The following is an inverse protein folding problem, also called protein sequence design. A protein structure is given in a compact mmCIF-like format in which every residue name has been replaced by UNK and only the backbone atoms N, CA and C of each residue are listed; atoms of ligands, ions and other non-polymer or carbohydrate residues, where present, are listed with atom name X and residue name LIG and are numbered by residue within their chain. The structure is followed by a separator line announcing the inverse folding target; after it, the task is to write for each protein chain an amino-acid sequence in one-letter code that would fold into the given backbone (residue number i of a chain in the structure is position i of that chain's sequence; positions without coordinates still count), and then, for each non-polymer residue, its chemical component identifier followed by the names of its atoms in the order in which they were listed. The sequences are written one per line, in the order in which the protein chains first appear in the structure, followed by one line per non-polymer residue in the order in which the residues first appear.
data_IF_993447099024
#
_entry.id   IF_993447099024
#
_cell.length_a   1.000
_cell.length_b   1.000
_cell.length_c   1.000
_cell.angle_alpha   90.00
_cell.angle_beta   90.00
_cell.angle_gamma   90.00
#
_symmetry.space_group_name_H-M   'P 1'
#
loop_
_entity.id
_entity.type
_entity.pdbx_description
1 polymer ?
#
# COMPACT_ATOMS: atom_id res chain seq x y z
N UNK A 1 -41.76 -45.40 -23.18
CA UNK A 1 -43.01 -44.94 -23.30
C UNK A 1 -43.81 -44.50 -22.25
N UNK A 2 -44.45 -43.08 -22.69
CA UNK A 2 -45.80 -42.40 -22.42
C UNK A 2 -46.07 -41.77 -22.55
N UNK A 3 -46.97 -41.18 -24.20
CA UNK A 3 -47.55 -40.15 -24.72
C UNK A 3 -48.10 -39.43 -23.64
N UNK A 4 -47.84 -37.93 -23.31
CA UNK A 4 -48.93 -37.52 -23.04
C UNK A 4 -49.33 -36.38 -24.23
N UNK A 5 -50.53 -36.45 -24.46
CA UNK A 5 -51.17 -35.83 -25.34
C UNK A 5 -51.96 -34.43 -24.59
N UNK A 6 -51.55 -33.38 -24.86
CA UNK A 6 -52.58 -32.22 -24.36
C UNK A 6 -53.66 -32.30 -25.35
N UNK A 7 -54.70 -32.35 -24.52
CA UNK A 7 -56.08 -31.76 -25.19
C UNK A 7 -55.93 -30.54 -24.91
N UNK A 8 -56.36 -29.81 -26.16
CA UNK A 8 -56.42 -28.11 -25.38
C UNK A 8 -58.26 -28.08 -25.61
N UNK A 9 -58.66 -27.51 -24.95
CA UNK A 9 -60.59 -27.07 -24.97
C UNK A 9 -61.11 -26.05 -25.84
N UNK A 10 -62.10 -26.75 -26.34
CA UNK A 10 -62.63 -25.50 -27.32
C UNK A 10 -63.49 -24.47 -27.13
N UNK A 11 -62.60 -23.47 -27.97
CA UNK A 11 -62.82 -21.89 -27.75
C UNK A 11 -61.73 -20.71 -28.21
N UNK A 12 -60.67 -21.77 -28.90
CA UNK A 12 -59.64 -20.56 -29.01
C UNK A 12 -58.65 -20.27 -30.51
N UNK A 13 -59.04 -19.34 -31.47
CA UNK A 13 -59.08 -19.05 -32.49
C UNK A 13 -57.48 -18.79 -32.74
N UNK A 14 -57.07 -19.79 -33.17
CA UNK A 14 -55.08 -19.71 -33.43
C UNK A 14 -55.27 -19.17 -34.84
N UNK A 15 -54.18 -17.57 -34.53
CA UNK A 15 -53.82 -17.06 -35.76
C UNK A 15 -52.73 -18.04 -36.47
N UNK A 16 -53.44 -17.94 -37.96
CA UNK A 16 -52.25 -18.00 -38.83
C UNK A 16 -50.76 -17.62 -38.48
N UNK A 17 -50.00 -18.79 -38.47
CA UNK A 17 -48.43 -18.85 -38.30
C UNK A 17 -47.76 -18.65 -40.17
N UNK A 18 -47.71 -17.53 -40.22
CA UNK A 18 -46.80 -17.57 -41.76
C UNK A 18 -45.61 -18.51 -42.02
N UNK A 19 -45.78 -19.39 -43.20
CA UNK A 19 -44.76 -20.42 -43.11
C UNK A 19 -43.36 -19.60 -42.94
N UNK A 20 -42.40 -20.89 -42.60
CA UNK A 20 -40.80 -20.48 -41.91
C UNK A 20 -40.27 -20.05 -43.52
N UNK A 21 -39.81 -18.87 -43.25
CA UNK A 21 -38.85 -18.03 -44.32
C UNK A 21 -37.78 -19.41 -44.62
N UNK A 22 -37.39 -19.74 -45.70
CA UNK A 22 -35.94 -21.17 -45.86
C UNK A 22 -35.76 -19.78 -45.37
N UNK A 23 -34.64 -20.55 -44.43
CA UNK A 23 -33.23 -20.15 -43.79
C UNK A 23 -32.47 -19.73 -45.09
N UNK A 24 -32.28 -18.92 -45.12
CA UNK A 24 -31.20 -18.93 -45.99
C UNK A 24 -29.91 -19.04 -45.75
N UNK A 25 -29.15 -19.72 -46.74
CA UNK A 25 -27.31 -20.35 -45.95
C UNK A 25 -26.74 -19.22 -45.38
N UNK A 26 -26.86 -18.93 -44.49
CA UNK A 26 -25.86 -17.98 -43.67
C UNK A 26 -23.69 -18.16 -44.15
N UNK A 27 -24.19 -17.86 -45.07
CA UNK A 27 -22.42 -17.95 -46.04
C UNK A 27 -21.75 -18.23 -44.66
N UNK A 28 -21.04 -19.43 -44.51
CA UNK A 28 -20.23 -19.50 -43.46
C UNK A 28 -18.95 -18.92 -44.31
N UNK A 29 -18.62 -17.46 -43.59
CA UNK A 29 -17.43 -17.18 -44.21
C UNK A 29 -16.36 -17.95 -43.62
N UNK A 30 -15.61 -18.79 -44.94
CA UNK A 30 -14.41 -19.37 -45.10
C UNK A 30 -13.41 -18.53 -44.11
N UNK A 31 -13.13 -18.29 -42.53
CA UNK A 31 -12.18 -17.78 -41.72
C UNK A 31 -10.93 -17.89 -42.83
N UNK A 32 -10.73 -17.25 -43.37
CA UNK A 32 -9.19 -17.41 -43.82
C UNK A 32 -8.30 -18.13 -43.35
N UNK A 33 -7.29 -18.84 -43.09
CA UNK A 33 -6.42 -19.46 -42.59
C UNK A 33 -5.59 -18.48 -41.82
N UNK A 34 -5.21 -16.94 -42.33
CA UNK A 34 -4.37 -16.26 -41.89
C UNK A 34 -5.47 -15.30 -40.87
N UNK A 35 -6.77 -15.10 -40.84
CA UNK A 35 -7.64 -14.23 -39.62
C UNK A 35 -7.51 -15.37 -38.45
N UNK A 36 -7.40 -16.75 -38.83
CA UNK A 36 -7.55 -17.95 -37.55
C UNK A 36 -6.61 -17.95 -37.12
N UNK A 37 -5.08 -17.43 -37.92
CA UNK A 37 -4.01 -17.39 -37.15
C UNK A 37 -3.42 -16.19 -36.62
N UNK A 38 -4.08 -14.81 -36.78
CA UNK A 38 -3.92 -14.04 -36.17
C UNK A 38 -4.48 -13.68 -34.79
N UNK A 39 -6.09 -14.54 -34.53
CA UNK A 39 -6.84 -14.29 -33.48
C UNK A 39 -6.15 -15.55 -32.43
N UNK A 40 -5.52 -16.69 -32.76
CA UNK A 40 -4.89 -17.37 -32.05
C UNK A 40 -3.35 -16.79 -31.44
N UNK A 41 -2.87 -15.93 -32.29
CA UNK A 41 -1.37 -14.93 -31.76
C UNK A 41 -1.78 -13.98 -31.30
N UNK A 42 -3.21 -13.23 -30.95
CA UNK A 42 -3.78 -11.99 -30.11
C UNK A 42 -3.93 -13.02 -28.72
N UNK A 43 -4.53 -14.11 -28.87
CA UNK A 43 -4.91 -15.08 -27.58
C UNK A 43 -3.96 -16.06 -26.95
N UNK A 44 -2.67 -15.88 -27.63
CA UNK A 44 -1.36 -16.38 -27.19
C UNK A 44 -0.46 -15.22 -26.33
N UNK A 45 -0.38 -13.75 -26.91
CA UNK A 45 -0.12 -13.08 -26.40
C UNK A 45 -1.17 -12.53 -25.42
N UNK A 46 -2.29 -12.63 -24.90
CA UNK A 46 -3.15 -12.19 -24.01
C UNK A 46 -2.85 -13.23 -22.98
N UNK A 47 -2.73 -14.78 -22.94
CA UNK A 47 -2.33 -15.48 -22.47
C UNK A 47 -0.89 -15.50 -21.30
N UNK A 48 0.16 -14.73 -22.59
CA UNK A 48 1.31 -14.53 -22.06
C UNK A 48 1.43 -13.63 -21.11
N UNK A 49 0.83 -12.26 -21.34
CA UNK A 49 0.53 -11.24 -20.41
C UNK A 49 -0.29 -11.61 -19.20
N UNK A 50 -1.51 -12.44 -19.55
CA UNK A 50 -2.43 -13.14 -17.95
C UNK A 50 -1.68 -13.81 -17.01
N UNK A 51 -0.50 -14.40 -17.80
CA UNK A 51 0.42 -15.37 -17.03
C UNK A 51 1.64 -14.72 -16.36
N UNK A 52 2.36 -14.01 -16.88
CA UNK A 52 3.39 -13.29 -16.22
C UNK A 52 2.87 -12.17 -14.97
N UNK A 53 1.60 -11.82 -15.86
CA UNK A 53 1.28 -10.83 -14.45
C UNK A 53 0.82 -11.61 -13.26
N UNK A 54 -0.01 -13.07 -13.47
CA UNK A 54 -0.49 -13.77 -12.42
C UNK A 54 0.82 -14.17 -11.43
N UNK A 55 1.81 -14.79 -11.97
CA UNK A 55 2.77 -15.72 -11.88
C UNK A 55 4.36 -14.56 -11.42
N UNK A 56 3.79 -13.16 -11.20
CA UNK A 56 5.10 -12.05 -11.08
C UNK A 56 5.37 -12.51 -9.26
N UNK A 57 6.66 -12.27 -9.31
CA UNK A 57 7.60 -12.60 -7.95
C UNK A 57 6.95 -11.82 -6.80
N UNK A 58 5.82 -10.40 -7.23
CA UNK A 58 5.17 -9.83 -6.08
C UNK A 58 3.99 -10.57 -5.67
N UNK A 59 3.54 -11.41 -6.10
CA UNK A 59 2.36 -12.46 -5.94
C UNK A 59 2.99 -14.05 -5.76
N UNK A 60 4.09 -14.38 -5.36
CA UNK A 60 4.61 -15.40 -4.74
C UNK A 60 4.34 -15.48 -3.34
N UNK A 61 3.93 -16.57 -2.88
CA UNK A 61 3.83 -16.99 -1.39
C UNK A 61 5.18 -16.20 -0.60
N UNK A 62 5.20 -16.06 0.43
CA UNK A 62 6.41 -15.47 1.02
C UNK A 62 6.68 -14.16 0.56
N UNK A 63 6.29 -13.49 -0.81
CA UNK A 63 6.67 -12.23 -1.00
C UNK A 63 6.77 -11.09 0.32
N UNK A 64 8.19 -10.85 0.26
CA UNK A 64 8.33 -9.40 1.17
C UNK A 64 8.29 -8.30 0.40
N UNK A 65 7.14 -7.24 0.99
CA UNK A 65 7.35 -5.96 0.19
C UNK A 65 8.52 -5.45 0.15
N UNK A 66 8.62 -4.48 -0.21
CA UNK A 66 10.11 -3.66 -0.10
C UNK A 66 10.15 -2.75 1.00
N UNK A 67 11.17 -2.39 1.35
CA UNK A 67 11.47 -1.97 2.89
C UNK A 67 10.90 -0.71 2.74
N UNK A 68 10.33 0.35 3.62
CA UNK A 68 10.26 1.47 3.45
C UNK A 68 11.58 2.57 3.93
N UNK A 69 11.34 3.37 2.68
CA UNK A 69 12.60 4.20 2.46
C UNK A 69 12.70 5.43 3.57
N UNK A 70 13.55 6.09 3.47
CA UNK A 70 13.63 7.13 4.37
C UNK A 70 12.97 8.55 3.37
N UNK A 71 12.11 9.06 4.14
CA UNK A 71 11.51 10.31 3.54
C UNK A 71 12.14 11.76 4.12
N UNK A 72 12.18 12.62 2.87
CA UNK A 72 12.58 13.85 3.28
C UNK A 72 12.50 14.50 4.62
N UNK A 73 13.26 14.98 5.54
CA UNK A 73 13.29 15.95 6.53
C UNK A 73 12.26 16.57 6.49
N UNK A 74 12.02 17.91 5.52
CA UNK A 74 11.01 18.31 5.29
C UNK A 74 9.29 17.91 5.51
N UNK A 75 9.41 17.03 5.12
CA UNK A 75 8.29 15.90 4.66
C UNK A 75 7.47 16.52 6.14
N UNK A 76 8.14 16.06 7.16
CA UNK A 76 7.46 15.90 9.14
C UNK A 76 7.55 17.14 9.60
N UNK A 77 9.00 18.06 8.82
CA UNK A 77 8.82 19.58 9.62
C UNK A 77 7.55 20.00 8.74
N UNK A 78 6.87 19.98 7.82
CA UNK A 78 5.56 20.52 7.33
C UNK A 78 4.51 20.35 7.84
N UNK A 79 4.85 18.51 8.18
CA UNK A 79 3.26 18.67 8.75
C UNK A 79 3.08 19.23 10.19
N UNK A 80 4.37 19.28 10.87
CA UNK A 80 3.91 19.49 12.52
C UNK A 80 3.76 21.19 12.03
N UNK A 81 4.16 21.84 11.34
CA UNK A 81 4.03 23.78 11.06
C UNK A 81 2.83 23.76 10.63
N UNK A 82 2.14 22.70 9.68
CA UNK A 82 0.90 22.84 9.30
C UNK A 82 -0.15 22.61 9.94
N UNK A 83 -0.02 21.71 11.30
CA UNK A 83 -1.09 21.40 12.42
C UNK A 83 -0.69 22.29 13.47
N UNK A 84 0.21 22.91 13.96
CA UNK A 84 0.16 23.92 14.50
C UNK A 84 -0.18 23.36 16.08
N UNK A 85 -0.72 24.33 16.68
CA UNK A 85 -1.45 24.32 17.98
C UNK A 85 -3.08 23.19 17.41
N UNK A 86 -3.40 22.89 16.43
CA UNK A 86 -4.36 22.01 16.52
C UNK A 86 -5.79 23.02 15.89
N UNK A 87 -6.15 24.31 16.40
CA UNK A 87 -7.12 25.10 16.50
C UNK A 87 -7.83 25.37 15.34
N UNK A 88 -7.13 25.36 14.31
CA UNK A 88 -7.78 25.01 12.93
C UNK A 88 -8.85 23.99 12.90
N UNK A 89 -10.45 24.27 12.02
CA UNK A 89 -11.32 23.65 11.80
C UNK A 89 -11.34 21.86 10.78
N UNK A 90 -10.15 22.20 10.32
CA UNK A 90 -9.61 21.56 9.22
C UNK A 90 -8.77 19.95 10.18
N UNK A 91 -8.13 20.17 10.86
CA UNK A 91 -7.88 19.32 11.18
C UNK A 91 -8.58 18.45 12.62
N UNK A 92 -10.00 19.17 12.81
CA UNK A 92 -10.65 18.02 13.45
C UNK A 92 -10.60 16.31 13.93
N UNK A 93 -10.08 15.93 13.14
CA UNK A 93 -9.96 14.45 12.53
C UNK A 93 -9.23 13.94 13.23
N UNK A 94 -7.77 14.61 13.29
CA UNK A 94 -6.20 14.34 13.68
C UNK A 94 -6.50 14.34 14.71
N UNK A 95 -7.47 15.60 15.89
CA UNK A 95 -7.51 15.48 17.40
C UNK A 95 -7.64 14.40 18.16
N UNK A 96 -8.37 13.54 17.73
CA UNK A 96 -8.36 12.36 18.40
C UNK A 96 -7.09 11.15 18.07
N UNK A 97 -6.23 11.18 17.22
CA UNK A 97 -5.42 10.41 17.01
C UNK A 97 -4.34 11.17 17.70
N UNK A 98 -3.96 12.33 18.27
CA UNK A 98 -3.04 13.42 19.00
C UNK A 98 -3.27 12.61 20.83
N UNK A 99 -4.76 12.88 21.16
CA UNK A 99 -5.09 12.21 21.95
C UNK A 99 -4.91 10.52 22.24
N UNK A 100 -4.81 9.91 21.18
CA UNK A 100 -4.54 8.80 21.29
C UNK A 100 -3.18 8.42 21.94
N UNK A 101 -1.93 9.09 20.99
CA UNK A 101 -0.57 9.25 20.65
C UNK A 101 -0.04 9.50 22.56
N UNK A 102 -1.00 10.33 23.45
CA UNK A 102 -0.55 10.46 24.69
C UNK A 102 -0.13 9.22 25.39
N UNK A 103 -0.41 8.19 25.32
CA UNK A 103 -0.22 6.67 25.92
C UNK A 103 0.97 6.56 25.65
N UNK A 104 1.92 6.75 24.50
CA UNK A 104 3.03 6.71 24.46
C UNK A 104 3.78 7.78 24.31
N UNK A 105 3.97 9.00 24.98
CA UNK A 105 4.87 9.94 25.37
C UNK A 105 6.12 9.22 26.35
N UNK A 106 5.95 8.54 27.64
CA UNK A 106 6.64 7.98 28.41
C UNK A 106 7.72 7.17 26.99
N UNK A 107 7.58 6.39 25.93
CA UNK A 107 8.21 5.53 25.84
C UNK A 107 9.12 6.96 24.10
N UNK A 108 8.73 7.78 23.89
CA UNK A 108 9.00 8.96 22.72
C UNK A 108 10.06 9.74 23.37
N UNK A 109 9.49 9.98 24.93
CA UNK A 109 11.07 10.75 25.73
C UNK A 109 11.75 9.92 26.07
N UNK A 110 11.36 8.90 26.81
CA UNK A 110 12.65 7.93 26.80
C UNK A 110 13.54 7.83 25.54
N UNK A 111 13.37 7.30 24.56
CA UNK A 111 14.26 7.79 23.26
C UNK A 111 14.64 8.37 22.74
N UNK A 112 14.09 9.92 23.05
CA UNK A 112 14.65 10.88 23.05
C UNK A 112 16.03 11.75 24.23
N UNK A 113 15.64 11.27 25.13
CA UNK A 113 16.48 11.25 26.19
C UNK A 113 18.04 10.40 26.35
N UNK A 114 17.07 8.74 25.43
CA UNK A 114 18.82 8.27 25.70
C UNK A 114 19.68 8.70 23.96
N UNK A 115 19.04 9.00 23.54
CA UNK A 115 20.27 9.95 22.46
C UNK A 115 20.15 11.55 22.37
N UNK A 116 20.66 12.20 23.39
CA UNK A 116 21.38 13.22 23.98
C UNK A 116 22.44 13.44 23.52
N UNK A 117 22.84 14.61 23.00
CA UNK A 117 23.95 15.14 22.11
C UNK A 117 25.14 15.20 23.56
N UNK A 118 26.15 13.98 22.96
CA UNK A 118 27.55 14.49 23.83
C UNK A 118 28.53 15.53 24.13
N UNK A 119 28.59 15.92 25.37
CA UNK A 119 29.23 17.45 25.21
C UNK A 119 30.40 17.75 24.09
N UNK A 120 31.09 16.89 23.81
CA UNK A 120 32.28 17.22 22.65
C UNK A 120 31.34 17.05 21.32
N UNK A 121 29.99 16.89 20.90
CA UNK A 121 29.18 16.33 19.56
C UNK A 121 28.64 17.78 19.79
N UNK A 122 28.67 18.56 18.30
CA UNK A 122 28.14 20.08 18.27
C UNK A 122 26.69 19.78 17.83
N UNK A 123 26.56 18.65 16.87
CA UNK A 123 25.16 18.62 16.48
C UNK A 123 24.99 17.06 16.45
N UNK A 124 23.84 16.31 16.85
CA UNK A 124 23.75 14.98 16.29
C UNK A 124 22.53 14.59 15.72
N UNK A 125 22.94 13.94 14.51
CA UNK A 125 21.67 13.74 13.35
C UNK A 125 20.84 12.49 13.75
N UNK A 126 19.63 12.63 13.86
CA UNK A 126 18.49 11.01 14.86
C UNK A 126 18.26 10.34 13.25
N UNK A 127 17.56 8.96 13.61
CA UNK A 127 16.17 9.07 12.54
C UNK A 127 15.44 8.90 13.75
N UNK A 128 14.36 8.87 12.93
CA UNK A 128 13.04 9.47 13.54
C UNK A 128 11.81 8.70 12.93
N UNK A 129 11.34 7.74 13.77
CA UNK A 129 9.73 7.68 12.86
C UNK A 129 9.01 8.10 13.57
N UNK A 130 8.18 8.85 12.43
CA UNK A 130 7.13 9.91 13.11
C UNK A 130 5.82 9.39 12.00
N UNK A 131 4.33 9.81 13.30
CA UNK A 131 2.98 9.18 12.53
C UNK A 131 2.65 10.07 11.52
N UNK A 132 2.09 9.86 10.57
CA UNK A 132 1.59 10.48 9.05
C UNK A 132 0.80 11.67 9.62
N UNK A 133 0.38 12.02 10.76
CA UNK A 133 -0.65 13.38 10.71
C UNK A 133 0.29 13.80 11.89
N UNK A 134 1.78 13.67 11.98
CA UNK A 134 2.95 14.43 13.01
C UNK A 134 2.18 14.33 14.48
N UNK A 135 1.48 13.22 15.04
CA UNK A 135 0.88 13.42 16.33
C UNK A 135 2.09 12.86 17.24
N UNK A 136 2.87 11.81 16.66
CA UNK A 136 4.05 11.55 17.77
C UNK A 136 5.10 11.37 16.88
N UNK A 137 6.68 11.58 17.45
CA UNK A 137 7.68 11.00 16.77
C UNK A 137 8.87 10.53 17.61
N UNK A 138 9.45 9.05 17.34
CA UNK A 138 9.65 8.32 18.11
C UNK A 138 11.21 8.32 17.13
N UNK A 139 12.44 8.51 18.72
CA UNK A 139 13.83 8.32 17.90
C UNK A 139 14.04 6.80 17.99
N UNK A 140 14.08 6.18 16.44
CA UNK A 140 14.29 4.74 16.29
C UNK A 140 15.69 4.23 16.25
N UNK A 141 16.79 4.75 17.01
CA UNK A 141 18.18 4.37 17.09
C UNK A 141 18.39 4.25 18.95
N UNK A 142 19.56 3.58 18.53
CA UNK A 142 19.83 2.83 19.72
C UNK A 142 21.49 3.12 19.95
N UNK A 143 22.01 4.27 21.13
CA UNK A 143 23.32 4.73 20.63
C UNK A 143 24.15 3.48 21.33
N UNK A 144 25.08 2.72 20.48
CA UNK A 144 26.54 2.03 20.31
C UNK A 144 27.13 2.65 21.03
N UNK A 145 27.75 2.32 21.96
CA UNK A 145 29.26 3.43 21.99
C UNK A 145 30.43 2.19 22.46
N UNK A 146 31.21 2.19 22.14
CA UNK A 146 32.91 1.28 21.91
C UNK A 146 33.20 1.88 23.60
N UNK A 147 33.08 1.01 24.60
CA UNK A 147 33.55 1.77 26.28
C UNK A 147 34.58 2.04 26.29
N UNK A 148 35.68 1.69 25.98
CA UNK A 148 37.20 2.16 26.21
C UNK A 148 36.78 3.71 26.00
N UNK A 149 36.48 3.83 24.42
CA UNK A 149 36.64 5.50 23.79
C UNK A 149 35.87 6.51 24.69
N UNK A 150 34.22 5.82 25.03
CA UNK A 150 34.00 6.72 25.58
C UNK A 150 34.15 6.84 27.49
N UNK A 151 35.02 6.01 27.98
CA UNK A 151 35.90 6.39 29.18
C UNK A 151 36.47 7.53 28.49
N UNK A 152 37.50 7.18 27.54
CA UNK A 152 38.82 8.47 26.98
C UNK A 152 37.86 9.74 27.07
N UNK A 153 36.81 9.38 26.81
CA UNK A 153 35.51 11.13 25.79
C UNK A 153 35.34 11.66 27.43
N UNK A 154 34.72 11.02 28.28
CA UNK A 154 34.53 11.64 29.58
C UNK A 154 35.27 11.65 30.36
N UNK A 155 36.87 10.71 30.53
CA UNK A 155 37.92 11.63 31.34
C UNK A 155 38.62 12.57 30.31
N UNK A 156 38.64 13.18 29.53
CA UNK A 156 39.05 14.50 28.90
C UNK A 156 37.89 15.76 28.86
N UNK A 157 36.77 15.28 29.36
CA UNK A 157 35.87 16.07 29.75
C UNK A 157 35.95 16.86 31.13
N UNK A 158 35.87 15.96 32.02
CA UNK A 158 36.20 15.87 33.29
C UNK A 158 37.56 16.99 33.56
N UNK A 159 38.61 16.69 32.44
CA UNK A 159 39.84 17.20 33.08
C UNK A 159 39.81 18.88 32.54
N UNK A 160 38.84 18.63 31.52
CA UNK A 160 38.63 20.05 30.52
C UNK A 160 37.11 21.29 31.75
N UNK A 161 36.13 20.55 32.55
CA UNK A 161 35.37 20.75 33.40
C UNK A 161 36.21 21.54 34.60
N UNK A 162 37.02 20.64 34.84
CA UNK A 162 38.38 21.28 36.36
C UNK A 162 39.12 21.98 36.35
N UNK A 163 39.53 22.45 35.20
CA UNK A 163 40.75 23.32 35.08
C UNK A 163 40.01 24.84 34.78
#
# INVERSE_FOLDING_TARGET
MWNNGQIVPPGTTVPSIPPPQASQPSYTQVETEVDAEARLEEKARKLQQLNSKRYSDKRKFGFVETKKEDMPPEHVRKIIRDHGDMSSKNLRRDKRVYLGALKFIPHAVYKLLENMPMPWEQVRDVRVLYHISGAITFVNEIPWVVEPIYLAQWGTMWIMMRR
#
